data_IF_607790589288
#
_entry.id   IF_607790589288
#
_cell.length_a   1.000
_cell.length_b   1.000
_cell.length_c   1.000
_cell.angle_alpha   90.00
_cell.angle_beta   90.00
_cell.angle_gamma   90.00
#
_symmetry.space_group_name_H-M   'P 1'
#
loop_
_entity.id
_entity.type
_entity.pdbx_description
1 polymer ?
#
# COMPACT_ATOMS: atom_id res chain seq x y z
N UNK A 1 -0.21 -16.87 11.76
CA UNK A 1 0.75 -16.38 11.64
C UNK A 1 0.83 -15.00 10.65
N UNK A 2 0.76 -15.63 9.46
CA UNK A 2 0.91 -14.52 8.28
C UNK A 2 -0.35 -13.45 8.11
N UNK A 3 -1.62 -14.36 8.37
CA UNK A 3 -2.82 -13.41 8.47
C UNK A 3 -2.51 -12.44 9.70
N UNK A 4 -2.00 -12.85 11.04
CA UNK A 4 -1.80 -11.68 11.95
C UNK A 4 -0.54 -10.37 11.43
N UNK A 5 0.12 -10.65 10.75
CA UNK A 5 1.71 -9.95 10.25
C UNK A 5 0.46 -9.06 9.37
N UNK A 6 -0.30 -9.29 8.33
CA UNK A 6 -1.12 -8.66 7.31
C UNK A 6 -1.99 -7.94 8.09
N UNK A 7 -2.81 -8.39 8.86
CA UNK A 7 -3.59 -7.39 9.81
C UNK A 7 -2.94 -6.34 10.49
N UNK A 8 -1.75 -6.78 11.61
CA UNK A 8 -1.20 -5.61 12.09
C UNK A 8 -0.62 -4.52 10.77
N UNK A 9 0.18 -5.11 9.79
CA UNK A 9 0.86 -4.11 8.73
C UNK A 9 -0.87 -3.63 7.61
N UNK A 10 -1.61 -3.85 7.66
CA UNK A 10 -2.96 -3.26 7.60
C UNK A 10 -3.13 -2.04 8.79
N UNK A 11 -3.28 -2.51 9.69
CA UNK A 11 -3.64 -1.72 10.77
C UNK A 11 -2.90 -0.32 10.93
N UNK A 12 -1.15 -1.01 10.82
CA UNK A 12 -0.57 -0.19 11.36
C UNK A 12 -0.88 1.26 9.84
N UNK A 13 -0.49 0.53 8.84
CA UNK A 13 -0.50 1.62 7.57
C UNK A 13 -1.97 2.22 7.45
N UNK A 14 -2.93 1.98 7.58
CA UNK A 14 -4.24 2.91 7.89
C UNK A 14 -4.30 3.96 8.71
N UNK A 15 -3.47 3.15 10.05
CA UNK A 15 -3.78 4.41 11.10
C UNK A 15 -2.60 5.39 10.92
N UNK A 16 -1.71 5.27 10.14
CA UNK A 16 0.04 6.12 9.72
C UNK A 16 -0.95 7.42 8.48
N UNK A 17 -1.65 6.61 7.67
CA UNK A 17 -2.75 7.46 6.89
C UNK A 17 -3.73 8.15 7.10
N UNK A 18 -4.57 8.11 8.16
CA UNK A 18 -4.93 8.88 9.31
C UNK A 18 -4.56 9.65 10.50
N UNK A 19 -3.49 9.30 10.55
CA UNK A 19 -2.70 10.39 10.71
C UNK A 19 -2.07 11.53 10.44
N UNK A 20 -2.10 11.68 9.21
CA UNK A 20 -2.12 12.41 8.20
C UNK A 20 -3.10 13.67 8.15
N UNK A 21 -4.25 12.87 8.18
CA UNK A 21 -5.56 13.62 7.50
C UNK A 21 -5.75 14.37 9.04
N UNK A 22 -4.86 14.80 10.47
CA UNK A 22 -5.51 14.91 11.39
C UNK A 22 -4.41 16.11 12.09
N UNK A 23 -4.55 17.35 12.48
CA UNK A 23 -3.69 18.04 12.68
C UNK A 23 -2.87 17.95 14.15
N UNK A 24 -3.82 17.17 15.02
CA UNK A 24 -3.23 16.63 15.78
C UNK A 24 -2.00 15.28 15.54
N UNK A 25 -2.79 14.34 15.27
CA UNK A 25 -1.69 13.02 14.73
C UNK A 25 -0.91 13.58 14.22
N UNK A 26 -0.41 14.06 13.42
CA UNK A 26 0.33 14.49 11.90
C UNK A 26 1.93 14.37 12.55
N UNK A 27 2.16 14.71 13.55
CA UNK A 27 3.42 14.06 14.32
C UNK A 27 4.22 13.01 14.37
N UNK A 28 3.32 11.88 14.24
CA UNK A 28 2.74 10.30 14.21
C UNK A 28 3.98 9.74 13.16
N UNK A 29 3.24 10.51 12.12
CA UNK A 29 3.45 10.24 10.67
C UNK A 29 4.50 10.76 10.48
N UNK A 30 5.05 12.24 10.82
CA UNK A 30 6.65 12.90 10.82
C UNK A 30 7.50 11.82 11.61
N UNK A 31 7.39 10.99 12.48
CA UNK A 31 8.38 10.32 12.99
C UNK A 31 8.36 8.98 12.82
N UNK A 32 7.60 8.21 11.95
CA UNK A 32 7.71 7.18 11.59
C UNK A 32 8.31 7.36 9.97
N UNK A 33 7.71 8.50 9.37
CA UNK A 33 9.16 8.94 8.69
C UNK A 33 10.85 9.27 8.56
N UNK A 34 10.74 9.66 9.89
CA UNK A 34 12.53 10.24 10.09
C UNK A 34 12.93 8.47 10.54
N UNK A 35 12.08 7.76 10.83
CA UNK A 35 12.92 6.55 11.14
C UNK A 35 13.01 5.61 9.89
N UNK A 36 11.96 5.62 8.95
CA UNK A 36 12.26 4.80 7.89
C UNK A 36 13.07 5.19 6.66
N UNK A 37 13.77 6.82 6.61
CA UNK A 37 14.62 7.29 6.24
C UNK A 37 14.16 8.46 4.78
N UNK A 38 12.77 9.12 5.41
CA UNK A 38 12.31 10.23 4.87
C UNK A 38 10.71 9.78 4.05
N UNK A 39 10.04 10.62 3.43
CA UNK A 39 9.06 10.88 2.90
C UNK A 39 8.80 9.88 2.21
N UNK A 40 9.88 9.67 1.07
CA UNK A 40 9.72 9.01 -0.44
C UNK A 40 9.23 7.50 0.13
N UNK A 41 10.30 7.63 1.03
CA UNK A 41 10.55 5.59 1.43
C UNK A 41 9.58 5.30 2.21
N UNK A 42 8.90 6.12 2.92
CA UNK A 42 7.79 5.92 3.89
C UNK A 42 6.19 5.27 2.49
N UNK A 43 6.29 6.31 1.11
CA UNK A 43 5.46 6.15 0.41
C UNK A 43 5.58 4.90 0.00
N UNK A 44 6.56 4.32 -0.54
CA UNK A 44 6.96 3.17 -0.92
C UNK A 44 7.06 2.20 0.27
N UNK A 45 7.02 2.28 1.08
CA UNK A 45 6.75 1.16 2.24
C UNK A 45 5.23 0.97 2.13
N UNK A 46 4.47 2.33 2.39
CA UNK A 46 2.77 2.04 1.91
C UNK A 46 2.66 1.51 1.17
N UNK A 47 2.90 1.88 0.07
CA UNK A 47 2.49 1.12 -1.28
C UNK A 47 2.96 -0.70 -0.97
N UNK A 48 3.73 -0.63 -0.83
CA UNK A 48 4.11 -2.19 -0.33
C UNK A 48 3.90 -3.16 0.05
N UNK A 49 3.70 -2.37 1.63
CA UNK A 49 2.97 -3.31 2.55
C UNK A 49 1.62 -3.19 2.83
N UNK A 50 0.94 -2.85 2.46
CA UNK A 50 -0.34 -2.37 2.15
C UNK A 50 -1.22 -2.85 1.40
N UNK A 51 -0.37 -3.45 -0.13
CA UNK A 51 -1.06 -3.85 -1.53
C UNK A 51 -0.63 -5.46 -0.67
N UNK A 52 0.23 -5.78 -0.26
CA UNK A 52 0.64 -7.12 -0.11
C UNK A 52 -0.09 -7.52 0.80
N UNK A 53 -0.24 -6.87 2.28
CA UNK A 53 -1.76 -7.60 3.20
C UNK A 53 -2.71 -7.58 2.71
N UNK A 54 -3.40 -6.52 1.95
CA UNK A 54 -4.20 -6.56 1.29
C UNK A 54 -4.68 -7.77 0.51
N UNK A 55 -4.01 -8.54 -0.66
CA UNK A 55 -3.98 -9.23 -1.59
C UNK A 55 -3.57 -10.71 -0.73
N UNK A 56 -3.06 -11.01 0.94
CA UNK A 56 -2.70 -11.96 1.70
C UNK A 56 -4.04 -12.08 2.52
N UNK A 57 -4.93 -11.21 3.10
CA UNK A 57 -6.06 -11.29 3.93
C UNK A 57 -7.26 -11.62 2.92
N UNK A 58 -7.40 -10.90 1.68
CA UNK A 58 -8.34 -11.50 0.51
C UNK A 58 -8.42 -12.35 -0.08
N UNK A 59 -6.68 -13.35 0.45
CA UNK A 59 -6.61 -14.47 -0.25
C UNK A 59 -6.55 -14.81 -2.02
N UNK A 60 -6.12 -13.63 -2.43
CA UNK A 60 -6.25 -13.46 -3.47
C UNK A 60 -5.71 -14.37 -4.56
N UNK A 61 -4.30 -15.13 -3.64
CA UNK A 61 -3.42 -16.45 -4.18
C UNK A 61 -4.20 -17.44 -4.75
N UNK A 62 -5.37 -17.86 -4.28
CA UNK A 62 -6.47 -18.64 -4.46
C UNK A 62 -8.05 -18.40 -5.49
N UNK A 63 -7.50 -17.17 -6.65
CA UNK A 63 -8.09 -16.98 -7.48
C UNK A 63 -7.66 -16.53 -8.95
N UNK A 64 -8.09 -16.33 -9.68
CA UNK A 64 -7.71 -16.44 -11.59
C UNK A 64 -6.54 -15.16 -11.29
N UNK A 65 -5.78 -14.92 -12.00
CA UNK A 65 -4.86 -14.22 -12.77
C UNK A 65 -5.13 -12.61 -12.71
N UNK A 66 -6.26 -12.61 -13.22
CA UNK A 66 -7.43 -11.69 -13.56
C UNK A 66 -7.48 -11.18 -12.28
N UNK A 67 -8.63 -11.94 -11.57
CA UNK A 67 -8.97 -11.27 -10.34
C UNK A 67 -7.68 -10.83 -9.21
N UNK A 68 -6.60 -11.26 -9.49
CA UNK A 68 -5.50 -10.71 -8.69
C UNK A 68 -4.81 -9.06 -9.20
N UNK A 69 -4.86 -9.15 -10.83
CA UNK A 69 -4.39 -7.95 -10.97
C UNK A 69 -5.51 -7.11 -10.74
N UNK A 70 -6.48 -7.08 -11.00
CA UNK A 70 -7.66 -6.79 -10.65
C UNK A 70 -7.46 -5.75 -9.18
N UNK A 71 -7.45 -6.54 -8.20
CA UNK A 71 -7.02 -6.00 -7.04
C UNK A 71 -5.82 -4.81 -7.03
N UNK A 72 -4.81 -5.33 -7.43
CA UNK A 72 -3.51 -4.89 -7.49
C UNK A 72 -4.21 -3.62 -8.05
N UNK A 73 -4.79 -3.41 -9.40
CA UNK A 73 -5.08 -2.05 -10.19
C UNK A 73 -5.92 -1.31 -9.34
N UNK A 74 -6.91 -1.76 -8.27
CA UNK A 74 -8.00 -1.27 -8.02
C UNK A 74 -7.18 -0.63 -6.33
N UNK A 75 -6.75 -1.14 -5.79
CA UNK A 75 -5.18 -0.83 -4.97
C UNK A 75 -4.55 0.19 -4.91
N UNK A 76 -4.07 0.61 -6.71
CA UNK A 76 -3.17 1.46 -7.29
C UNK A 76 -4.19 2.45 -7.29
N UNK A 77 -5.56 2.53 -7.88
CA UNK A 77 -6.52 3.38 -7.71
C UNK A 77 -6.86 4.42 -6.54
N UNK A 78 -6.88 3.30 -5.62
CA UNK A 78 -7.23 4.31 -4.03
C UNK A 78 -5.86 4.87 -3.57
N UNK A 79 -4.88 4.92 -4.19
CA UNK A 79 -3.32 5.62 -3.58
C UNK A 79 -3.73 6.58 -4.78
N UNK A 80 -3.76 6.80 -5.92
CA UNK A 80 -4.56 8.05 -6.46
C UNK A 80 -5.77 8.63 -5.98
N UNK A 81 -6.89 8.02 -5.64
CA UNK A 81 -8.03 8.58 -4.87
C UNK A 81 -7.55 9.35 -3.80
N UNK A 82 -6.46 8.74 -2.94
CA UNK A 82 -6.12 9.15 -1.66
C UNK A 82 -5.32 10.54 -1.59
N UNK A 83 -4.07 10.63 -2.68
CA UNK A 83 -3.63 11.47 -3.22
C UNK A 83 -4.78 12.78 -3.76
N UNK A 84 -5.53 12.53 -4.56
CA UNK A 84 -6.72 13.48 -4.69
C UNK A 84 -7.09 13.73 -3.58
N UNK A 85 -7.57 13.04 -2.23
CA UNK A 85 -8.34 13.63 -1.25
C UNK A 85 -7.86 14.38 -0.45
N UNK A 86 -6.07 14.19 -0.51
CA UNK A 86 -5.75 15.25 0.09
C UNK A 86 -5.65 16.77 -0.25
N UNK A 87 -6.11 16.82 -1.40
CA UNK A 87 -6.50 18.09 -1.51
C UNK A 87 -7.27 18.93 -1.07
N UNK A 88 -8.39 18.39 -0.70
CA UNK A 88 -9.60 18.42 0.13
C UNK A 88 -9.04 19.11 1.51
N UNK A 89 -7.84 19.14 2.12
CA UNK A 89 -7.33 18.86 3.90
C UNK A 89 -6.41 19.86 3.60
N UNK A 90 -7.10 21.03 4.77
CA UNK A 90 -6.36 22.53 4.78
C UNK A 90 -4.48 22.35 4.85
N UNK A 91 -4.35 21.94 5.52
CA UNK A 91 -2.91 21.30 6.10
C UNK A 91 -2.20 20.14 5.31
N UNK A 92 -2.65 19.64 3.84
CA UNK A 92 -1.90 19.00 2.94
C UNK A 92 -2.08 19.42 1.79
N UNK A 93 -1.35 18.67 0.80
CA UNK A 93 -1.44 18.95 -0.35
C UNK A 93 -1.30 17.85 -1.52
N UNK A 94 -1.90 17.51 -2.52
CA UNK A 94 -2.27 16.58 -3.43
C UNK A 94 -0.18 16.97 -3.92
N UNK A 95 0.28 15.75 -3.93
CA UNK A 95 1.51 15.61 -4.68
C UNK A 95 1.46 14.51 -5.64
N UNK A 96 2.10 14.61 -7.08
CA UNK A 96 2.30 13.72 -7.72
C UNK A 96 3.55 12.98 -7.63
N UNK A 97 4.44 13.55 -6.70
CA UNK A 97 5.67 12.60 -6.84
C UNK A 97 5.26 11.42 -5.41
N UNK A 98 4.42 11.56 -4.46
CA UNK A 98 4.08 10.88 -3.65
C UNK A 98 3.00 10.07 -4.05
N UNK A 99 2.06 9.72 -5.03
CA UNK A 99 1.91 8.89 -5.64
C UNK A 99 2.85 8.08 -6.37
N UNK A 100 3.77 8.93 -7.29
CA UNK A 100 4.75 8.37 -7.72
C UNK A 100 5.50 7.55 -6.96
N UNK A 101 5.74 7.86 -5.53
CA UNK A 101 6.53 6.88 -4.20
C UNK A 101 5.68 5.66 -4.50
N UNK A 102 4.29 5.78 -3.70
CA UNK A 102 3.52 5.26 -3.18
C UNK A 102 3.47 4.07 -4.80
N UNK A 103 3.16 4.26 -5.78
CA UNK A 103 3.58 3.68 -7.08
C UNK A 103 4.63 2.50 -7.69
N UNK A 104 5.84 2.98 -6.87
CA UNK A 104 7.18 2.30 -7.07
C UNK A 104 7.14 1.05 -6.13
N UNK A 105 6.61 1.32 -4.88
CA UNK A 105 6.22 0.35 -3.61
C UNK A 105 5.06 -0.79 -4.15
N UNK A 106 4.16 -0.03 -4.62
CA UNK A 106 3.21 -1.09 -4.98
C UNK A 106 3.68 -2.23 -6.52
N UNK A 107 4.41 -1.38 -7.55
CA UNK A 107 5.10 -2.29 -8.64
C UNK A 107 6.07 -3.11 -7.48
N UNK A 108 6.77 -3.19 -6.74
CA UNK A 108 7.58 -3.10 -6.17
C UNK A 108 6.81 -5.02 -5.57
N UNK A 109 5.47 -4.81 -5.07
CA UNK A 109 4.58 -5.87 -4.11
C UNK A 109 4.07 -6.68 -5.35
N UNK A 110 3.25 -6.08 -6.70
CA UNK A 110 3.06 -6.73 -7.68
C UNK A 110 3.99 -8.01 -8.04
N UNK A 111 5.80 -7.42 -8.22
CA UNK A 111 6.26 -8.05 -8.90
C UNK A 111 6.66 -9.34 -8.03
N UNK A 112 7.11 -8.89 -6.93
CA UNK A 112 7.17 -9.93 -5.59
C UNK A 112 5.68 -11.11 -5.31
N UNK A 113 5.00 -10.32 -5.70
CA UNK A 113 3.24 -11.62 -5.72
C UNK A 113 3.55 -12.17 -7.09
N UNK A 114 3.57 -11.53 -8.01
CA UNK A 114 4.08 -12.37 -9.54
C UNK A 114 5.27 -13.63 -9.21
N UNK A 115 6.13 -13.46 -8.70
CA UNK A 115 7.42 -13.71 -8.30
C UNK A 115 6.93 -15.17 -7.48
N UNK A 116 5.91 -15.52 -6.63
CA UNK A 116 5.63 -15.98 -5.94
C UNK A 116 4.57 -16.90 -6.45
N UNK A 117 3.51 -16.74 -6.70
CA UNK A 117 2.27 -16.71 -7.13
C UNK A 117 1.96 -17.18 -9.07
N UNK A 118 2.81 -16.68 -9.70
CA UNK A 118 2.48 -16.69 -11.39
C UNK A 118 3.51 -17.72 -11.67
N UNK A 119 5.05 -17.55 -11.07
CA UNK A 119 5.54 -18.24 -12.02
C UNK A 119 6.03 -19.52 -11.82
N UNK A 120 5.18 -20.00 -10.70
CA UNK A 120 4.84 -21.47 -10.57
C UNK A 120 4.39 -22.26 -11.47
N UNK A 121 5.19 -22.90 -12.58
CA UNK A 121 4.33 -23.99 -13.42
C UNK A 121 3.85 -24.82 -12.73
N UNK A 122 2.25 -25.19 -12.42
CA UNK A 122 1.73 -25.84 -12.09
C UNK A 122 0.51 -26.07 -11.22
N UNK A 123 0.16 -25.14 -11.22
CA UNK A 123 -1.36 -24.66 -10.62
C UNK A 123 -2.34 -24.00 -11.68
N UNK A 124 -2.54 -24.53 -12.49
CA UNK A 124 -4.11 -24.15 -13.71
C UNK A 124 -4.16 -25.87 -14.47
N UNK A 125 -5.20 -26.55 -13.00
CA UNK A 125 -6.23 -27.29 -13.97
C UNK A 125 -5.27 -28.78 -14.62
#
# INVERSE_FOLDING_TARGET
MMDILAITGTVLIVFLIMSKYSTQYQHLAMQVEKVVGGYQMLHRMVGSILAISLAWLLRIYRKSKAEQILLFILILLCYALDEWLQSLVPHRHASLNDFKNSAVGWSAALLLWACLFWTGKGMDK
#
